data_IF_740909314405
#
_entry.id   IF_740909314405
#
_cell.length_a   1.000
_cell.length_b   1.000
_cell.length_c   1.000
_cell.angle_alpha   90.00
_cell.angle_beta   90.00
_cell.angle_gamma   90.00
#
_symmetry.space_group_name_H-M   'P 1'
#
loop_
_entity.id
_entity.type
_entity.pdbx_description
1 polymer ?
#
# COMPACT_ATOMS: atom_id res chain seq x y z
N UNK A 1 -21.21 -14.73 10.43
CA UNK A 1 -20.07 -15.59 9.11
C UNK A 1 -20.43 -15.34 8.47
N UNK A 2 -21.52 -15.16 7.38
CA UNK A 2 -22.05 -15.05 6.18
C UNK A 2 -21.65 -14.11 5.66
N UNK A 3 -21.64 -12.73 6.35
CA UNK A 3 -21.21 -11.21 5.68
C UNK A 3 -19.50 -11.74 5.62
N UNK A 4 -18.93 -11.68 6.53
CA UNK A 4 -17.30 -11.79 6.51
C UNK A 4 -17.08 -12.83 5.17
N UNK A 5 -17.33 -13.71 5.18
CA UNK A 5 -17.12 -14.62 3.72
C UNK A 5 -17.32 -14.14 2.33
N UNK A 6 -18.18 -13.59 2.30
CA UNK A 6 -18.97 -12.65 1.07
C UNK A 6 -18.07 -11.84 0.97
N UNK A 7 -17.20 -10.66 2.19
CA UNK A 7 -16.34 -9.49 2.00
C UNK A 7 -14.97 -10.02 1.43
N UNK A 8 -14.64 -10.98 2.02
CA UNK A 8 -13.52 -11.97 1.39
C UNK A 8 -13.48 -12.64 -0.13
N UNK A 9 -14.62 -13.32 -0.33
CA UNK A 9 -14.83 -13.25 -2.09
C UNK A 9 -14.89 -12.37 -2.86
N UNK A 10 -15.12 -11.17 -2.28
CA UNK A 10 -15.48 -10.13 -3.04
C UNK A 10 -14.04 -9.27 -3.40
N UNK A 11 -13.64 -9.40 -2.19
CA UNK A 11 -11.78 -8.30 -2.04
C UNK A 11 -10.84 -9.62 -3.55
N UNK A 12 -11.50 -10.42 -2.79
CA UNK A 12 -10.38 -11.64 -3.90
C UNK A 12 -10.87 -11.52 -5.28
N UNK A 13 -12.01 -10.98 -5.39
CA UNK A 13 -12.29 -10.63 -6.96
C UNK A 13 -12.10 -10.00 -7.39
N UNK A 14 -12.11 -8.61 -6.56
CA UNK A 14 -11.57 -7.02 -6.79
C UNK A 14 -9.90 -7.16 -7.09
N UNK A 15 -9.25 -7.70 -6.36
CA UNK A 15 -7.72 -8.32 -6.91
C UNK A 15 -7.61 -9.01 -8.32
N UNK A 16 -8.13 -10.04 -8.16
CA UNK A 16 -7.71 -10.60 -9.29
C UNK A 16 -8.17 -10.14 -10.59
N UNK A 17 -9.63 -9.25 -10.79
CA UNK A 17 -10.21 -8.04 -11.95
C UNK A 17 -8.89 -7.34 -11.69
N UNK A 18 -8.88 -6.98 -10.89
CA UNK A 18 -7.79 -5.36 -11.06
C UNK A 18 -6.56 -5.87 -11.65
N UNK A 19 -6.08 -7.17 -11.24
CA UNK A 19 -4.70 -7.44 -11.90
C UNK A 19 -4.82 -7.39 -13.20
N UNK A 20 -5.84 -8.36 -13.99
CA UNK A 20 -6.26 -8.62 -15.22
C UNK A 20 -6.59 -7.03 -16.10
N UNK A 21 -7.05 -6.21 -15.31
CA UNK A 21 -7.21 -4.89 -16.06
C UNK A 21 -6.33 -4.19 -16.14
N UNK A 22 -5.07 -4.28 -15.21
CA UNK A 22 -3.68 -3.51 -15.18
C UNK A 22 -3.46 -3.85 -16.48
N UNK A 23 -2.84 -5.13 -16.98
CA UNK A 23 -2.51 -6.06 -17.81
C UNK A 23 -2.53 -5.12 -19.17
N UNK A 24 -4.16 -4.76 -19.11
CA UNK A 24 -4.55 -4.30 -20.50
C UNK A 24 -4.02 -2.89 -20.76
N UNK A 25 -3.98 -1.88 -19.81
CA UNK A 25 -3.36 -0.70 -19.37
C UNK A 25 -1.48 -0.76 -19.67
N UNK A 26 -1.18 -1.36 -18.95
CA UNK A 26 0.21 -1.72 -19.34
C UNK A 26 0.55 -1.64 -20.78
N UNK A 27 -0.10 -2.86 -21.23
CA UNK A 27 0.22 -2.78 -22.67
C UNK A 27 -0.21 -1.51 -24.07
N UNK A 28 -0.72 -1.42 -23.69
CA UNK A 28 -1.92 -0.13 -24.05
C UNK A 28 -1.95 1.14 -23.34
N UNK A 29 -1.57 1.68 -22.66
CA UNK A 29 -1.12 2.96 -22.18
C UNK A 29 -2.41 3.08 -21.70
N UNK A 30 -2.54 3.65 -20.45
CA UNK A 30 -3.62 4.22 -19.42
C UNK A 30 -4.50 4.88 -20.31
N UNK A 31 -3.83 6.37 -21.26
CA UNK A 31 -4.97 6.86 -21.84
C UNK A 31 -5.34 6.83 -23.23
N UNK A 32 -5.04 5.45 -23.82
CA UNK A 32 -5.31 4.63 -24.89
C UNK A 32 -6.56 3.91 -24.86
N UNK A 33 -7.11 3.56 -23.96
CA UNK A 33 -7.88 2.47 -23.09
C UNK A 33 -8.90 2.85 -22.28
N UNK A 34 -10.35 2.71 -22.60
CA UNK A 34 -11.21 3.49 -21.74
C UNK A 34 -11.81 2.17 -20.74
N UNK A 35 -12.25 2.13 -19.39
CA UNK A 35 -13.01 1.30 -19.15
C UNK A 35 -13.59 0.28 -19.09
N UNK A 36 -14.67 0.65 -20.38
CA UNK A 36 -15.39 -0.05 -21.22
C UNK A 36 -14.32 -1.26 -22.03
N UNK A 37 -13.53 -0.61 -23.04
CA UNK A 37 -12.83 -1.21 -23.64
C UNK A 37 -11.97 -2.55 -22.60
N UNK A 38 -11.68 -2.05 -21.25
CA UNK A 38 -11.28 -2.84 -20.53
C UNK A 38 -11.49 -3.82 -20.07
N UNK A 39 -12.39 -3.34 -19.80
CA UNK A 39 -13.87 -4.24 -19.50
C UNK A 39 -13.89 -5.38 -20.21
N UNK A 40 -14.48 -4.98 -21.43
CA UNK A 40 -14.25 -6.47 -22.32
C UNK A 40 -13.16 -7.22 -22.47
N UNK A 41 -12.11 -6.45 -22.28
CA UNK A 41 -10.44 -7.27 -22.81
C UNK A 41 -10.74 -8.24 -21.25
N UNK A 42 -11.33 -7.85 -20.58
CA UNK A 42 -11.26 -8.93 -19.50
C UNK A 42 -12.31 -9.87 -19.43
N UNK A 43 -13.16 -9.91 -20.20
CA UNK A 43 -14.70 -10.22 -20.31
C UNK A 43 -15.94 -10.14 -19.63
N UNK A 44 -15.58 -8.86 -19.00
CA UNK A 44 -16.45 -8.12 -17.88
C UNK A 44 -17.51 -7.48 -18.49
N UNK A 45 -18.74 -7.55 -17.62
CA UNK A 45 -19.39 -6.17 -18.50
C UNK A 45 -19.33 -4.62 -17.73
N UNK A 46 -19.39 -3.79 -19.00
CA UNK A 46 -19.02 -2.38 -17.73
C UNK A 46 -19.70 -2.26 -16.49
N UNK A 47 -20.81 -2.71 -16.29
CA UNK A 47 -21.55 -2.27 -15.08
C UNK A 47 -20.71 -3.45 -13.88
N UNK A 48 -20.57 -4.76 -14.49
CA UNK A 48 -19.37 -5.42 -13.49
C UNK A 48 -18.09 -4.43 -12.97
N UNK A 49 -17.55 -3.84 -14.14
CA UNK A 49 -16.30 -3.15 -13.85
C UNK A 49 -16.82 -2.15 -13.22
N UNK A 50 -17.60 -1.24 -12.73
CA UNK A 50 -18.02 -0.30 -12.10
C UNK A 50 -18.73 -0.91 -11.15
N UNK A 51 -18.98 -2.22 -10.94
CA UNK A 51 -19.34 -2.73 -9.45
C UNK A 51 -17.60 -2.74 -8.47
N UNK A 52 -16.63 -2.55 -9.12
CA UNK A 52 -15.85 -3.75 -8.08
C UNK A 52 -14.43 -1.56 -8.67
N UNK A 53 -14.33 -0.74 -9.47
CA UNK A 53 -14.18 0.50 -9.53
C UNK A 53 -14.48 1.30 -9.90
N UNK A 54 -14.38 2.42 -9.11
CA UNK A 54 -14.94 3.97 -9.32
C UNK A 54 -14.56 4.35 -10.60
N UNK A 55 -13.37 4.00 -11.12
CA UNK A 55 -12.70 4.61 -12.30
C UNK A 55 -11.43 3.41 -12.95
N UNK A 56 -10.45 3.73 -14.19
CA UNK A 56 -9.43 3.04 -14.48
C UNK A 56 -8.79 3.39 -13.59
N UNK A 57 -8.58 4.40 -13.18
CA UNK A 57 -7.16 4.98 -12.28
C UNK A 57 -7.25 4.22 -10.98
N UNK A 58 -8.42 4.03 -10.37
CA UNK A 58 -9.00 2.60 -9.00
C UNK A 58 -8.49 1.89 -9.56
N UNK A 59 -8.58 1.04 -10.78
CA UNK A 59 -8.67 -0.31 -11.14
C UNK A 59 -6.83 -0.44 -10.87
N UNK A 60 -6.33 0.37 -11.59
CA UNK A 60 -4.54 0.65 -11.44
C UNK A 60 -4.25 0.36 -10.51
N UNK A 61 -4.19 1.44 -9.57
CA UNK A 61 -4.29 1.69 -7.99
C UNK A 61 -4.56 0.18 -7.42
N UNK A 62 -5.40 -0.14 -7.48
CA UNK A 62 -5.80 -1.30 -6.60
C UNK A 62 -4.87 -2.85 -6.99
N UNK A 63 -4.61 -2.45 -8.09
CA UNK A 63 -3.40 -3.96 -8.69
C UNK A 63 -2.19 -3.75 -7.84
N UNK A 64 -1.94 -2.32 -8.06
CA UNK A 64 -0.66 -1.86 -7.38
C UNK A 64 -1.04 -2.51 -5.80
N UNK A 65 -1.66 -1.90 -5.13
CA UNK A 65 -1.71 -2.46 -3.78
C UNK A 65 -2.28 -4.00 -3.25
N UNK A 66 -3.07 -4.49 -4.49
CA UNK A 66 -2.87 -6.01 -4.34
C UNK A 66 -1.48 -6.79 -4.62
N UNK A 67 -0.49 -6.39 -4.91
CA UNK A 67 1.03 -7.04 -4.78
C UNK A 67 0.87 -6.56 -3.11
N UNK A 68 0.60 -5.60 -2.63
CA UNK A 68 0.86 -6.00 -0.96
C UNK A 68 -0.14 -6.84 -0.47
N UNK A 69 -0.25 -7.43 1.39
CA UNK A 69 -1.13 -7.81 1.68
C UNK A 69 -1.64 -6.51 2.36
N UNK A 70 -2.81 -6.25 2.67
CA UNK A 70 -3.04 -5.12 3.62
C UNK A 70 -2.58 -5.06 4.54
N UNK A 71 -2.03 -3.98 4.77
CA UNK A 71 -1.08 -4.26 6.25
C UNK A 71 -1.90 -4.07 7.43
N UNK A 72 -3.17 -3.61 7.13
CA UNK A 72 -4.19 -3.49 8.10
C UNK A 72 -4.63 -5.58 8.53
N UNK A 73 -4.68 -5.90 7.93
CA UNK A 73 -4.63 -7.40 7.86
C UNK A 73 -3.43 -8.06 8.42
N UNK A 74 -2.46 -7.70 8.52
CA UNK A 74 -1.16 -7.96 8.43
C UNK A 74 -1.37 -7.85 10.11
N UNK A 75 -1.42 -6.75 10.49
CA UNK A 75 -1.48 -6.45 12.00
C UNK A 75 -2.26 -7.23 12.75
N UNK A 76 -3.32 -7.45 12.15
CA UNK A 76 -4.47 -8.48 12.90
C UNK A 76 -3.98 -9.44 13.10
N UNK A 77 -3.15 -10.19 12.56
CA UNK A 77 -2.83 -11.22 12.55
C UNK A 77 -1.24 -11.07 13.38
N UNK A 78 -0.75 -10.76 13.44
CA UNK A 78 0.48 -10.34 14.45
C UNK A 78 -0.36 -10.42 16.12
N UNK A 79 0.82 -10.88 16.78
CA UNK A 79 1.06 -11.44 18.02
C UNK A 79 1.93 -9.80 18.23
N UNK A 80 1.44 -9.02 19.24
CA UNK A 80 1.91 -7.55 20.36
C UNK A 80 3.07 -8.70 21.04
N UNK A 81 4.27 -7.76 20.91
CA UNK A 81 5.74 -7.88 21.05
C UNK A 81 5.29 -7.05 22.53
N UNK A 82 5.93 -7.11 23.85
CA UNK A 82 5.59 -5.86 24.81
C UNK A 82 6.89 -5.12 24.56
N UNK A 83 8.14 -5.65 24.27
CA UNK A 83 9.42 -5.27 23.78
C UNK A 83 9.69 -4.60 22.77
N UNK A 84 8.78 -4.22 21.97
CA UNK A 84 9.03 -4.14 20.70
C UNK A 84 8.03 -2.48 20.21
N UNK A 85 8.67 -1.47 19.67
CA UNK A 85 8.48 -0.27 19.64
C UNK A 85 6.81 -0.23 18.32
N UNK A 86 6.66 0.89 18.47
CA UNK A 86 5.20 1.10 17.22
C UNK A 86 5.94 1.01 15.98
N UNK A 87 6.94 1.66 15.78
CA UNK A 87 7.26 1.59 14.62
C UNK A 87 8.37 0.48 14.10
N UNK A 88 8.79 -0.71 15.00
CA UNK A 88 9.29 -1.84 14.94
C UNK A 88 7.81 -2.68 14.18
N UNK A 89 7.01 -3.11 15.15
CA UNK A 89 5.66 -3.57 14.36
C UNK A 89 5.13 -2.95 13.18
N UNK A 90 4.84 -1.95 12.80
CA UNK A 90 4.97 -1.22 11.73
C UNK A 90 5.51 -1.04 10.34
N UNK A 91 7.11 -1.81 10.59
CA UNK A 91 8.36 -1.98 9.82
C UNK A 91 8.04 -3.35 9.41
N UNK A 92 7.55 -4.40 10.36
CA UNK A 92 7.58 -5.61 9.98
C UNK A 92 6.54 -6.00 9.26
N UNK A 93 5.00 -5.13 9.81
CA UNK A 93 3.47 -5.06 8.99
C UNK A 93 3.74 -5.00 7.23
N UNK A 94 5.30 -4.45 6.81
CA UNK A 94 5.63 -3.80 5.54
C UNK A 94 5.87 -5.30 4.87
N UNK A 95 6.32 -6.53 5.65
CA UNK A 95 7.44 -7.27 5.03
C UNK A 95 6.80 -8.32 4.42
N UNK A 96 5.88 -8.46 4.16
CA UNK A 96 4.99 -9.25 3.09
C UNK A 96 5.17 -8.58 1.62
N UNK A 97 4.98 -7.15 1.96
CA UNK A 97 5.11 -6.57 0.72
C UNK A 97 6.33 -6.19 -0.35
N UNK A 98 7.19 -6.10 1.18
CA UNK A 98 8.78 -6.01 0.74
C UNK A 98 9.34 -7.44 0.12
N UNK A 99 8.89 -8.40 0.49
CA UNK A 99 9.15 -9.85 0.07
C UNK A 99 8.66 -10.29 -1.30
N UNK A 100 7.07 -9.71 -1.74
CA UNK A 100 6.94 -9.39 -3.03
C UNK A 100 7.06 -8.47 -3.97
N UNK A 101 8.26 -7.45 -3.11
CA UNK A 101 8.60 -6.65 -4.28
C UNK A 101 9.99 -7.59 -4.73
N UNK A 102 10.44 -8.48 -3.97
CA UNK A 102 11.83 -8.78 -3.85
C UNK A 102 11.73 -10.31 -4.38
N UNK A 103 10.48 -10.86 -4.69
CA UNK A 103 10.36 -12.06 -5.61
C UNK A 103 9.83 -11.46 -7.55
N UNK A 104 9.68 -10.51 -7.58
CA UNK A 104 9.09 -10.16 -9.12
C UNK A 104 9.42 -8.67 -8.96
N UNK A 105 10.90 -8.35 -8.84
CA UNK A 105 11.05 -6.59 -8.40
C UNK A 105 10.87 -5.67 -10.48
N UNK A 106 10.93 -6.52 -11.34
CA UNK A 106 10.56 -5.56 -12.19
C UNK A 106 8.75 -5.34 -12.53
N UNK A 107 8.11 -6.50 -12.20
CA UNK A 107 6.45 -6.41 -12.33
C UNK A 107 6.41 -5.03 -10.98
N UNK A 108 6.80 -5.43 -9.83
CA UNK A 108 6.65 -4.50 -9.11
C UNK A 108 7.08 -2.75 -9.64
N UNK A 109 8.11 -2.95 -9.92
CA UNK A 109 8.75 -1.27 -10.64
C UNK A 109 8.13 -0.73 -11.46
N UNK A 110 7.44 -1.73 -12.50
CA UNK A 110 5.97 -0.93 -13.63
C UNK A 110 5.18 -0.85 -13.78
N UNK A 111 4.56 -1.60 -12.39
CA UNK A 111 3.42 -1.03 -11.47
C UNK A 111 3.40 0.66 -11.08
N UNK A 112 4.32 0.52 -10.36
CA UNK A 112 4.40 1.89 -9.43
C UNK A 112 5.17 2.88 -10.52
N UNK A 113 6.00 2.82 -11.30
CA UNK A 113 6.24 4.05 -12.77
C UNK A 113 5.17 3.87 -13.35
N UNK A 114 4.39 2.98 -13.94
CA UNK A 114 2.91 3.28 -14.46
C UNK A 114 1.31 4.31 -13.23
N UNK A 115 1.60 4.19 -11.91
CA UNK A 115 0.99 4.98 -10.71
C UNK A 115 1.54 5.91 -10.75
N UNK A 116 2.94 6.23 -11.03
CA UNK A 116 3.25 7.87 -10.75
C UNK A 116 3.73 8.48 -12.26
N UNK A 117 3.34 8.22 -13.12
CA UNK A 117 2.97 8.35 -14.71
C UNK A 117 1.85 9.37 -15.00
N UNK A 118 1.13 9.45 -14.27
CA UNK A 118 0.17 10.95 -14.58
C UNK A 118 -0.26 11.12 -13.57
N UNK A 119 -0.89 12.47 -13.88
CA UNK A 119 -1.96 12.83 -12.39
C UNK A 119 -2.53 12.63 -12.07
N UNK A 120 -3.24 12.07 -12.96
CA UNK A 120 -5.14 11.13 -12.39
C UNK A 120 -4.60 9.90 -11.76
N UNK A 121 -3.63 9.15 -12.04
CA UNK A 121 -3.11 7.71 -11.23
C UNK A 121 -2.48 8.55 -9.67
N UNK A 122 -1.69 9.25 -9.71
CA UNK A 122 -1.32 9.78 -8.58
C UNK A 122 -2.08 10.67 -7.68
N UNK A 123 -3.54 10.64 -8.02
CA UNK A 123 -4.61 11.44 -7.40
C UNK A 123 -5.26 9.98 -6.85
N UNK A 124 -5.62 9.28 -7.56
CA UNK A 124 -5.92 8.12 -7.13
C UNK A 124 -5.25 6.92 -6.05
N UNK A 125 -4.20 7.07 -6.34
CA UNK A 125 -3.28 6.32 -5.04
C UNK A 125 -3.30 7.49 -3.60
N UNK A 126 -3.24 8.67 -3.77
CA UNK A 126 -3.11 9.40 -2.66
C UNK A 126 -4.49 9.32 -2.15
N UNK A 127 -6.36 9.16 -3.34
CA UNK A 127 -7.12 8.89 -2.33
C UNK A 127 -7.62 7.39 -2.09
N UNK A 128 -6.70 6.68 -2.35
CA UNK A 128 -6.45 4.98 -1.86
C UNK A 128 -5.89 5.17 -0.52
N UNK A 129 -4.35 5.97 -0.67
CA UNK A 129 -4.16 6.57 0.85
C UNK A 129 -4.84 7.33 2.12
N UNK A 130 -5.52 7.65 1.72
CA UNK A 130 -6.63 8.20 2.98
C UNK A 130 -7.57 6.77 3.68
N UNK A 131 -7.54 5.53 2.84
CA UNK A 131 -8.73 4.52 3.01
C UNK A 131 -8.25 3.68 3.92
N UNK A 132 -6.38 3.20 3.35
CA UNK A 132 -5.34 2.67 3.95
C UNK A 132 -4.96 3.31 5.06
N UNK A 133 -4.88 4.50 5.42
CA UNK A 133 -4.86 5.25 6.67
C UNK A 133 -5.67 4.97 7.88
N UNK A 134 -6.32 4.61 7.34
CA UNK A 134 -7.88 4.71 8.50
C UNK A 134 -8.05 3.02 9.10
N UNK A 135 -7.59 2.18 7.82
CA UNK A 135 -7.91 0.90 7.98
C UNK A 135 -6.52 0.46 8.87
N UNK A 136 -5.45 1.08 8.30
CA UNK A 136 -4.03 0.49 9.74
C UNK A 136 -4.32 1.20 10.90
N UNK A 137 -4.68 2.64 11.20
CA UNK A 137 -5.20 3.14 12.01
C UNK A 137 -6.00 2.25 13.43
N UNK A 138 -7.07 1.77 12.78
CA UNK A 138 -7.96 1.11 13.28
C UNK A 138 -7.30 -0.48 13.64
N UNK A 139 -6.42 -0.54 12.84
CA UNK A 139 -6.05 -2.18 12.95
C UNK A 139 -4.49 -1.60 14.38
N UNK A 140 -4.06 -0.84 14.29
CA UNK A 140 -3.07 0.03 15.46
C UNK A 140 -3.71 0.07 16.83
N UNK A 141 -5.49 0.14 17.12
CA UNK A 141 -5.82 0.55 18.36
C UNK A 141 -5.40 -0.61 19.55
N UNK A 142 -5.57 -1.86 19.58
CA UNK A 142 -4.91 -3.14 19.97
C UNK A 142 -3.18 -2.87 20.67
N UNK A 143 -2.51 -1.73 19.77
CA UNK A 143 -1.48 -2.28 20.14
C UNK A 143 -0.70 -0.46 20.49
N UNK A 144 -1.78 0.46 20.52
CA UNK A 144 -1.47 1.93 20.76
C UNK A 144 -2.97 2.46 21.52
N UNK A 145 -3.51 2.55 22.80
CA UNK A 145 -4.49 2.90 23.67
C UNK A 145 -4.51 4.20 23.00
N UNK A 146 -3.50 5.17 22.92
CA UNK A 146 -3.65 6.46 22.03
C UNK A 146 -4.18 6.62 20.66
N UNK A 147 -5.35 7.20 20.22
CA UNK A 147 -5.81 7.01 19.28
C UNK A 147 -5.29 8.17 17.66
N UNK A 148 -4.76 9.01 18.74
CA UNK A 148 -4.21 10.17 17.69
C UNK A 148 -2.61 10.04 17.40
N UNK A 149 -2.10 8.70 18.20
CA UNK A 149 -1.32 8.09 18.09
C UNK A 149 -0.68 7.45 16.88
N UNK A 150 -1.74 6.06 16.97
CA UNK A 150 -2.31 4.94 16.15
C UNK A 150 -2.31 6.08 14.73
N UNK A 151 -3.25 6.85 14.45
CA UNK A 151 -3.78 7.76 13.42
C UNK A 151 -2.33 7.92 12.64
N UNK A 152 -1.35 8.94 13.53
CA UNK A 152 -0.53 10.14 13.53
C UNK A 152 0.80 8.94 12.74
N UNK A 153 0.99 7.71 13.62
CA UNK A 153 1.55 6.41 13.11
C UNK A 153 1.76 5.57 12.04
N UNK A 154 0.49 5.40 11.71
CA UNK A 154 -0.35 5.02 11.00
C UNK A 154 -0.22 6.01 9.33
N UNK A 155 -0.53 6.98 9.43
CA UNK A 155 0.26 7.95 8.28
C UNK A 155 1.75 7.90 7.76
N UNK A 156 2.81 8.30 8.94
CA UNK A 156 4.40 8.28 8.97
C UNK A 156 4.23 6.83 8.39
N UNK A 157 3.91 5.62 9.01
CA UNK A 157 4.51 4.49 7.91
C UNK A 157 4.16 4.21 6.33
N UNK A 158 2.82 4.69 6.04
CA UNK A 158 2.82 4.78 4.74
C UNK A 158 3.23 5.44 4.03
N UNK A 159 3.85 7.02 4.62
CA UNK A 159 4.71 8.06 3.63
C UNK A 159 5.79 7.38 3.56
N UNK A 160 6.42 6.61 4.27
CA UNK A 160 7.47 6.32 4.89
C UNK A 160 8.03 5.03 3.37
N UNK A 161 6.98 4.09 3.58
CA UNK A 161 6.59 3.18 2.24
C UNK A 161 6.48 3.61 1.03
N UNK A 162 5.67 4.92 0.95
CA UNK A 162 5.46 5.58 -0.57
C UNK A 162 6.54 6.28 -0.90
N UNK A 163 8.00 6.76 0.20
CA UNK A 163 8.99 7.09 -0.32
C UNK A 163 9.74 6.35 -0.65
N UNK A 164 9.75 5.41 0.05
CA UNK A 164 11.12 4.03 -0.37
C UNK A 164 10.22 3.16 -1.42
N UNK A 165 9.04 3.39 -2.35
CA UNK A 165 8.77 2.79 -3.31
C UNK A 165 9.26 3.87 -4.62
N UNK A 166 8.64 4.34 -4.29
CA UNK A 166 9.16 5.65 -5.54
C UNK A 166 11.21 5.94 -5.61
N UNK A 167 11.93 5.89 -4.21
CA UNK A 167 13.05 6.08 -4.44
C UNK A 167 13.49 4.80 -5.02
N UNK A 168 12.98 3.76 -4.45
CA UNK A 168 13.44 2.25 -5.27
C UNK A 168 13.43 1.71 -6.64
N UNK A 169 12.32 2.94 -7.31
CA UNK A 169 11.94 2.54 -8.99
C UNK A 169 13.31 2.64 -10.09
N UNK A 170 13.98 4.29 -8.84
CA UNK A 170 15.23 4.63 -10.01
C UNK A 170 16.43 4.60 -8.99
N UNK A 171 16.17 3.61 -7.90
CA UNK A 171 17.66 2.88 -7.69
C UNK A 171 17.95 1.69 -8.66
N UNK A 172 19.27 1.27 -8.60
CA UNK A 172 19.33 0.24 -9.14
C UNK A 172 20.54 -0.70 -8.75
N UNK A 173 20.65 -0.63 -7.49
CA UNK A 173 21.81 -1.29 -6.56
C UNK A 173 21.46 -1.28 -5.45
N UNK A 174 19.99 -1.07 -4.89
CA UNK A 174 19.35 -1.02 -3.31
C UNK A 174 18.25 -1.79 -3.43
N UNK A 175 17.73 -2.43 -2.83
CA UNK A 175 16.36 -3.08 -2.63
C UNK A 175 15.70 -2.10 -2.34
N UNK A 176 14.30 -2.52 -2.12
CA UNK A 176 12.97 -1.88 -1.35
C UNK A 176 13.69 -2.22 0.38
N UNK A 177 14.11 -3.47 0.69
CA UNK A 177 14.36 -3.52 1.53
C UNK A 177 15.28 -2.58 2.40
N UNK A 178 16.22 -2.48 1.87
CA UNK A 178 17.60 -1.42 2.49
C UNK A 178 16.90 0.07 2.64
N UNK A 179 16.09 -0.08 1.65
CA UNK A 179 15.50 1.52 1.58
C UNK A 179 14.72 1.71 2.41
N UNK A 180 13.55 0.76 2.52
CA UNK A 180 12.83 1.20 3.87
C UNK A 180 13.40 1.02 5.18
N UNK A 181 14.10 0.34 5.56
CA UNK A 181 14.82 0.12 6.66
C UNK A 181 15.71 1.39 7.05
N UNK A 182 16.38 1.68 5.96
CA UNK A 182 17.00 3.22 6.47
C UNK A 182 15.71 4.42 6.54
N UNK A 183 14.84 4.08 6.04
CA UNK A 183 13.39 5.28 6.30
C UNK A 183 13.31 5.20 7.34
N UNK A 184 12.70 3.72 8.32
CA UNK A 184 12.30 3.48 9.36
C UNK A 184 13.61 3.73 10.73
N UNK A 185 14.87 3.63 9.90
CA UNK A 185 16.04 3.79 11.09
C UNK A 185 15.45 5.37 11.37
N UNK A 186 16.05 5.88 10.50
CA UNK A 186 15.81 7.45 10.19
C UNK A 186 14.70 7.86 10.91
N UNK A 187 13.51 7.45 11.24
CA UNK A 187 12.57 7.65 11.88
C UNK A 187 11.99 7.45 13.34
N UNK A 188 12.92 6.24 13.79
CA UNK A 188 13.24 5.62 15.01
C UNK A 188 14.43 6.87 15.24
N UNK A 189 15.64 7.48 14.57
CA UNK A 189 16.64 8.04 15.30
C UNK A 189 15.86 9.47 15.94
N UNK A 190 15.09 9.95 15.12
CA UNK A 190 14.44 11.24 15.04
C UNK A 190 14.17 11.12 16.77
N UNK A 191 12.89 9.97 17.18
CA UNK A 191 12.27 9.86 18.23
C UNK A 191 13.43 9.81 19.57
N UNK A 192 14.79 9.10 19.52
CA UNK A 192 15.87 8.86 20.28
C UNK A 192 16.48 10.49 20.10
N UNK A 193 16.68 10.87 19.28
CA UNK A 193 17.85 12.68 19.43
C UNK A 193 17.01 13.84 20.11
N UNK A 194 15.30 13.50 20.43
CA UNK A 194 14.94 14.97 20.74
C UNK A 194 14.64 13.96 22.69
N UNK A 195 14.64 12.81 22.47
CA UNK A 195 14.65 12.39 24.36
C UNK A 195 15.67 12.42 24.82
N UNK A 196 17.25 13.09 24.06
CA UNK A 196 18.35 13.42 24.92
C UNK A 196 18.28 14.86 24.89
N UNK A 197 17.26 15.47 24.44
CA UNK A 197 17.35 16.98 24.25
C UNK A 197 16.53 18.11 24.84
N UNK A 198 16.20 17.49 26.14
CA UNK A 198 15.36 18.36 27.12
C UNK A 198 15.78 18.79 28.51
N UNK A 199 17.27 18.85 28.58
CA UNK A 199 18.12 19.33 29.98
C UNK A 199 18.54 20.90 29.07
N UNK A 200 18.11 21.78 28.46
CA UNK A 200 18.81 22.94 28.36
C UNK A 200 17.77 24.00 29.85
N UNK A 201 18.85 24.38 30.63
CA UNK A 201 18.94 25.06 32.07
C UNK A 201 18.23 25.97 31.99
#
# INVERSE_FOLDING_TARGET
MGSVVRDRVREKMKTELAQQVYTVFAERGLENVTAQQAAQAVGISRATFFRYFSSKEDAVVTALRSMSMHFSQMLESMASNPSESLLELLRRSFEPTVVAAEEDPEAVRSRVQLVWSTQALRASWQESRREQQAELAQALHPFCANHRLADTSALLALTLYDHALVRWVDSHNESLREILDEAFDFAAMIDNKWSTGAARK
#
